data_IF_088234093860
#
_entry.id   IF_088234093860
#
_cell.length_a   1.000
_cell.length_b   1.000
_cell.length_c   1.000
_cell.angle_alpha   90.00
_cell.angle_beta   90.00
_cell.angle_gamma   90.00
#
_symmetry.space_group_name_H-M   'P 1'
#
loop_
_entity.id
_entity.type
_entity.pdbx_description
1 polymer ?
#
# COMPACT_ATOMS: atom_id res chain seq x y z
N UNK A 1 -0.06 3.72 -10.50
CA UNK A 1 1.45 4.27 -10.45
C UNK A 1 1.75 4.87 -11.87
N UNK A 2 1.63 6.44 -11.87
CA UNK A 2 1.55 7.09 -13.24
C UNK A 2 3.17 6.95 -13.81
N UNK A 3 4.02 6.16 -12.98
CA UNK A 3 5.32 6.60 -13.30
C UNK A 3 6.18 5.09 -13.82
N UNK A 4 5.11 3.84 -13.71
CA UNK A 4 5.65 2.82 -14.69
C UNK A 4 4.76 2.55 -16.08
N UNK A 5 5.56 2.15 -16.95
CA UNK A 5 4.86 1.83 -17.97
C UNK A 5 3.45 0.72 -17.65
N UNK A 6 2.40 0.23 -18.48
CA UNK A 6 1.85 -0.39 -18.05
C UNK A 6 2.11 -2.00 -18.77
N UNK A 7 2.91 -1.79 -19.49
CA UNK A 7 3.43 -3.34 -19.86
C UNK A 7 4.42 -3.73 -18.95
N UNK A 8 5.73 -2.83 -18.43
CA UNK A 8 6.44 -2.97 -17.30
C UNK A 8 5.44 -3.42 -15.74
N UNK A 9 4.60 -3.34 -15.90
CA UNK A 9 3.47 -3.31 -14.36
C UNK A 9 2.79 -4.98 -14.81
N UNK A 10 2.84 -5.27 -16.03
CA UNK A 10 2.07 -6.80 -15.85
C UNK A 10 2.61 -8.26 -15.66
N UNK A 11 3.83 -7.70 -15.30
CA UNK A 11 4.93 -9.02 -14.98
C UNK A 11 4.58 -9.46 -13.23
N UNK A 12 3.99 -8.59 -13.12
CA UNK A 12 3.76 -8.22 -11.23
C UNK A 12 2.47 -9.50 -11.39
N UNK A 13 1.66 -8.77 -11.97
CA UNK A 13 -0.07 -9.53 -11.49
C UNK A 13 0.14 -10.59 -11.55
N UNK A 14 0.84 -11.68 -11.76
CA UNK A 14 0.32 -13.16 -11.51
C UNK A 14 0.52 -13.21 -9.95
N UNK A 15 1.43 -12.92 -9.93
CA UNK A 15 2.05 -12.75 -8.53
C UNK A 15 1.44 -11.94 -7.66
N UNK A 16 1.40 -11.00 -7.62
CA UNK A 16 0.18 -10.02 -6.79
C UNK A 16 -1.01 -10.79 -6.43
N UNK A 17 -1.86 -11.41 -7.89
CA UNK A 17 -3.06 -12.04 -7.39
C UNK A 17 -2.94 -13.62 -6.61
N UNK A 18 -1.82 -14.01 -7.09
CA UNK A 18 -1.65 -15.20 -5.89
C UNK A 18 -1.45 -15.18 -4.83
N UNK A 19 -0.59 -13.88 -4.07
CA UNK A 19 -0.25 -13.70 -2.81
C UNK A 19 -1.29 -12.90 -2.54
N UNK A 20 -2.61 -11.97 -3.06
CA UNK A 20 -3.72 -11.81 -2.59
C UNK A 20 -4.67 -12.87 -2.32
N UNK A 21 -4.88 -14.13 -2.77
CA UNK A 21 -5.45 -15.23 -2.33
C UNK A 21 -5.16 -15.76 -1.24
N UNK A 22 -3.76 -15.58 -1.22
CA UNK A 22 -3.15 -16.09 0.43
C UNK A 22 -3.25 -15.78 1.38
N UNK A 23 -3.53 -14.28 1.74
CA UNK A 23 -4.09 -13.47 2.40
C UNK A 23 -5.25 -13.39 3.52
N UNK A 24 -5.21 -13.95 4.64
CA UNK A 24 -6.77 -14.40 4.99
C UNK A 24 -7.34 -13.19 4.85
N UNK A 25 -8.78 -13.32 4.91
CA UNK A 25 -10.08 -12.68 4.70
C UNK A 25 -10.81 -11.73 6.12
N UNK A 26 -9.92 -12.43 7.05
CA UNK A 26 -10.03 -11.76 8.53
C UNK A 26 -9.59 -10.72 8.53
N UNK A 27 -10.51 -9.59 8.98
CA UNK A 27 -9.87 -8.19 9.10
C UNK A 27 -9.19 -8.47 10.16
N UNK A 28 -9.15 -8.95 11.22
CA UNK A 28 -7.99 -8.73 12.37
C UNK A 28 -6.92 -9.21 12.18
N UNK A 29 -6.80 -10.65 11.34
CA UNK A 29 -5.48 -10.85 11.12
C UNK A 29 -4.58 -10.18 9.52
N UNK A 30 -5.71 -9.55 8.92
CA UNK A 30 -5.22 -9.12 7.70
C UNK A 30 -3.80 -8.36 7.87
N UNK A 31 -4.15 -7.68 8.78
CA UNK A 31 -2.42 -6.39 8.95
C UNK A 31 -1.17 -7.06 9.33
N UNK A 32 -1.26 -7.95 9.92
CA UNK A 32 -0.29 -8.72 10.29
C UNK A 32 0.16 -9.49 9.22
N UNK A 33 -0.71 -9.98 8.35
CA UNK A 33 0.44 -10.53 6.90
C UNK A 33 0.47 -9.57 6.13
N UNK A 34 0.08 -8.37 5.62
CA UNK A 34 -0.03 -7.39 5.25
C UNK A 34 1.50 -6.74 5.50
N UNK A 35 1.66 -6.80 6.51
CA UNK A 35 3.34 -6.21 7.28
C UNK A 35 4.19 -7.18 7.21
N UNK A 36 3.95 -8.59 7.29
CA UNK A 36 4.90 -9.43 7.02
C UNK A 36 5.24 -9.84 5.24
N UNK A 37 4.39 -9.52 4.36
CA UNK A 37 4.83 -9.79 3.11
C UNK A 37 5.54 -8.23 2.89
N UNK A 38 5.41 -7.37 2.68
CA UNK A 38 5.73 -6.18 2.12
C UNK A 38 7.28 -6.17 3.07
N UNK A 39 7.41 -6.43 4.57
CA UNK A 39 8.80 -6.16 5.12
C UNK A 39 9.79 -7.67 4.53
N UNK A 40 9.06 -8.70 4.35
CA UNK A 40 9.73 -9.71 3.20
C UNK A 40 10.24 -9.46 2.30
N UNK A 41 9.21 -8.34 1.56
CA UNK A 41 9.54 -8.25 -0.13
C UNK A 41 11.00 -7.32 0.27
N UNK A 42 10.97 -5.98 0.84
CA UNK A 42 11.75 -5.39 0.99
C UNK A 42 13.19 -5.88 1.38
N UNK A 43 12.93 -7.03 1.94
CA UNK A 43 14.38 -7.46 2.72
C UNK A 43 15.16 -8.69 1.15
N UNK A 44 14.00 -9.22 0.57
CA UNK A 44 14.11 -9.89 -0.68
C UNK A 44 14.70 -8.89 -2.01
N UNK A 45 14.36 -7.49 -2.34
CA UNK A 45 15.18 -6.54 -3.30
C UNK A 45 16.07 -5.95 -2.88
N UNK A 46 15.74 -5.79 -1.38
CA UNK A 46 17.70 -4.55 -0.88
C UNK A 46 18.71 -5.35 -0.49
N UNK A 47 18.56 -6.90 0.01
CA UNK A 47 19.73 -7.49 0.43
C UNK A 47 19.53 -7.01 2.15
N UNK A 48 20.25 -7.99 3.02
CA UNK A 48 20.87 -8.00 4.20
C UNK A 48 21.44 -6.83 4.89
N UNK A 49 22.31 -6.08 3.38
CA UNK A 49 23.44 -5.30 3.33
C UNK A 49 22.98 -3.70 3.02
N UNK A 50 21.83 -3.47 3.48
CA UNK A 50 21.08 -2.29 3.02
C UNK A 50 22.08 -1.09 3.79
N UNK A 51 22.11 -0.07 2.76
CA UNK A 51 23.31 1.66 3.29
C UNK A 51 21.78 2.71 3.66
N UNK A 52 22.11 3.77 4.39
CA UNK A 52 21.60 4.69 4.17
C UNK A 52 20.45 5.48 2.98
N UNK A 53 20.91 5.30 2.06
CA UNK A 53 20.53 5.35 1.00
C UNK A 53 19.33 4.65 0.47
N UNK A 54 19.57 3.27 0.78
CA UNK A 54 18.26 2.34 0.42
C UNK A 54 17.46 2.28 1.38
N UNK A 55 17.84 2.80 2.99
CA UNK A 55 16.97 3.00 4.07
C UNK A 55 15.74 4.10 3.38
N UNK A 56 16.47 4.77 3.12
CA UNK A 56 15.69 6.81 2.41
C UNK A 56 14.96 5.81 1.37
N UNK A 57 14.95 5.44 0.61
CA UNK A 57 14.49 4.79 -0.23
C UNK A 57 13.27 3.91 -0.20
N UNK A 58 13.11 3.37 0.54
CA UNK A 58 12.27 2.37 1.22
C UNK A 58 11.38 3.34 2.19
N UNK A 59 11.90 4.18 3.11
CA UNK A 59 10.85 4.87 3.61
C UNK A 59 10.16 6.07 2.53
N UNK A 60 10.87 6.21 1.73
CA UNK A 60 10.10 7.72 0.80
C UNK A 60 9.17 6.63 -0.07
N UNK A 61 9.51 5.58 -0.57
CA UNK A 61 8.10 4.97 -1.31
C UNK A 61 6.77 4.02 -0.29
N UNK A 62 7.46 3.87 0.86
CA UNK A 62 6.64 3.58 1.58
C UNK A 62 5.33 4.90 1.92
N UNK A 63 6.02 5.85 2.66
CA UNK A 63 5.68 7.59 2.74
C UNK A 63 4.64 7.80 1.42
N UNK A 64 5.19 7.36 0.07
CA UNK A 64 4.11 7.63 -1.09
C UNK A 64 2.95 6.66 -1.26
N UNK A 65 3.55 5.19 -0.92
CA UNK A 65 1.98 4.36 -0.49
C UNK A 65 1.12 4.90 0.16
N UNK A 66 1.34 5.48 1.22
CA UNK A 66 0.03 5.79 2.16
C UNK A 66 -0.60 7.11 1.55
N UNK A 67 0.46 8.01 1.07
CA UNK A 67 -0.05 9.47 0.42
C UNK A 67 -1.13 9.22 -0.65
N UNK A 68 -0.57 8.24 -1.58
CA UNK A 68 -1.56 7.82 -2.63
C UNK A 68 -3.30 7.01 -2.05
N UNK A 69 -2.67 6.38 -1.05
CA UNK A 69 -3.50 5.52 -0.57
C UNK A 69 -4.70 5.86 0.10
N UNK A 70 -4.37 7.18 0.50
CA UNK A 70 -5.23 8.50 1.30
C UNK A 70 -6.12 9.42 0.68
N UNK A 71 -5.44 9.79 -0.61
CA UNK A 71 -5.81 10.49 -1.72
C UNK A 71 -6.96 9.76 -3.05
N UNK A 72 -6.22 8.55 -2.89
CA UNK A 72 -7.12 7.65 -4.33
C UNK A 72 -8.22 7.19 -3.37
N UNK A 73 -8.44 6.77 -1.88
CA UNK A 73 -9.32 5.88 -1.50
C UNK A 73 -10.13 6.15 0.00
N UNK A 74 -8.96 7.01 0.71
CA UNK A 74 -9.74 7.17 1.97
C UNK A 74 -10.88 8.46 1.57
N UNK A 75 -9.77 9.50 0.93
CA UNK A 75 -10.52 10.74 0.57
C UNK A 75 -11.74 11.37 0.11
N UNK A 76 -12.13 9.71 -1.12
CA UNK A 76 -12.91 9.78 -1.95
C UNK A 76 -14.28 9.12 -1.27
N UNK A 77 -13.65 7.88 0.16
CA UNK A 77 -14.71 8.13 0.78
C UNK A 77 -14.88 8.41 2.05
N UNK A 78 -14.71 9.95 2.35
CA UNK A 78 -14.65 10.77 3.45
C UNK A 78 -16.02 11.96 3.03
N UNK A 79 -15.25 12.16 1.71
CA UNK A 79 -16.32 13.11 0.79
C UNK A 79 -17.58 12.62 0.75
N UNK A 80 -17.98 11.25 0.32
CA UNK A 80 -18.85 10.65 0.38
C UNK A 80 -19.83 10.19 1.80
N UNK A 81 -18.93 10.00 2.64
CA UNK A 81 -19.23 10.20 4.37
C UNK A 81 -19.88 11.34 4.89
N UNK A 82 -19.14 12.42 4.62
CA UNK A 82 -19.99 13.84 4.76
C UNK A 82 -20.85 14.20 4.26
N UNK A 83 -21.17 13.70 2.97
CA UNK A 83 -22.80 13.78 2.19
C UNK A 83 -24.00 13.40 3.50
N UNK A 84 -23.21 12.40 3.81
CA UNK A 84 -24.71 11.38 4.48
C UNK A 84 -24.42 11.53 5.80
N UNK A 85 -23.41 11.86 6.59
CA UNK A 85 -23.19 11.69 7.78
C UNK A 85 -22.95 13.01 8.75
N UNK A 86 -22.66 14.54 7.67
CA UNK A 86 -22.54 15.76 8.23
C UNK A 86 -20.63 15.54 8.20
N UNK A 87 -20.72 16.92 8.06
CA UNK A 87 -19.52 17.22 8.64
C UNK A 87 -18.76 18.02 9.99
N UNK A 88 -17.57 18.20 9.95
CA UNK A 88 -17.27 19.00 11.55
C UNK A 88 -18.03 20.34 11.59
N UNK A 89 -18.27 21.11 10.97
CA UNK A 89 -19.09 22.28 11.34
C UNK A 89 -20.37 22.22 11.44
N UNK A 90 -20.79 21.21 10.76
CA UNK A 90 -22.38 20.66 10.48
C UNK A 90 -23.15 20.70 11.93
N UNK A 91 -23.00 21.52 13.14
CA UNK A 91 -22.98 21.62 14.37
C UNK A 91 -24.25 23.11 14.17
#
# INVERSE_FOLDING_TARGET
MPYIKKEERKVYQEAINALAEAVPRDRTARPGHMNYIVSLLIERVYGEQMRYCDHNEVLGFLEGVQLEFYRRKTAPYEDEKIISEGDLNDL
#
